data_IF_512814253666
#
_entry.id   IF_512814253666
#
_cell.length_a   1.000
_cell.length_b   1.000
_cell.length_c   1.000
_cell.angle_alpha   90.00
_cell.angle_beta   90.00
_cell.angle_gamma   90.00
#
_symmetry.space_group_name_H-M   'P 1'
#
loop_
_entity.id
_entity.type
_entity.pdbx_description
1 polymer ?
#
# COMPACT_ATOMS: atom_id res chain seq x y z
N UNK A 1 -69.00 -52.21 18.96
CA UNK A 1 -69.41 -50.83 18.03
C UNK A 1 -67.70 -51.16 18.20
N UNK A 2 -66.97 -50.79 17.63
CA UNK A 2 -65.34 -50.22 17.50
C UNK A 2 -65.30 -49.36 16.70
N UNK A 3 -64.71 -48.15 17.61
CA UNK A 3 -64.16 -47.03 16.73
C UNK A 3 -62.37 -47.08 16.15
N UNK A 4 -62.61 -46.95 15.16
CA UNK A 4 -60.93 -46.71 14.25
C UNK A 4 -60.87 -45.30 14.65
N UNK A 5 -60.14 -44.58 15.40
CA UNK A 5 -59.18 -43.28 15.36
C UNK A 5 -58.37 -43.58 14.10
N UNK A 6 -58.16 -42.49 13.20
CA UNK A 6 -57.45 -42.40 11.66
C UNK A 6 -56.04 -41.31 12.82
N UNK A 7 -55.24 -41.46 13.28
CA UNK A 7 -54.15 -40.38 13.13
C UNK A 7 -53.42 -39.79 12.03
N UNK A 8 -53.85 -38.67 11.59
CA UNK A 8 -53.40 -37.84 10.51
C UNK A 8 -51.94 -37.64 10.90
N UNK A 9 -50.88 -38.17 10.52
CA UNK A 9 -49.55 -37.48 10.78
C UNK A 9 -49.01 -36.14 9.64
N UNK A 10 -49.68 -35.35 9.70
CA UNK A 10 -48.79 -33.96 9.32
C UNK A 10 -47.30 -34.17 8.93
N UNK A 11 -46.58 -34.17 7.78
CA UNK A 11 -45.23 -34.24 7.75
C UNK A 11 -45.14 -32.83 7.24
N UNK A 12 -44.32 -31.93 8.20
CA UNK A 12 -43.85 -30.63 8.15
C UNK A 12 -42.89 -30.96 6.99
N UNK A 13 -42.96 -30.38 5.60
CA UNK A 13 -41.92 -30.42 4.80
C UNK A 13 -40.78 -29.04 5.14
N UNK A 14 -40.18 -29.25 5.57
CA UNK A 14 -38.99 -27.95 5.74
C UNK A 14 -38.21 -28.12 4.34
N UNK A 15 -38.67 -26.98 3.26
CA UNK A 15 -38.26 -26.67 2.18
C UNK A 15 -36.52 -25.91 2.79
N UNK A 16 -35.75 -26.74 2.77
CA UNK A 16 -34.41 -26.01 2.88
C UNK A 16 -34.02 -25.53 1.59
N UNK A 17 -34.25 -24.00 1.43
CA UNK A 17 -33.84 -22.54 0.68
C UNK A 17 -32.51 -23.21 0.65
N UNK A 18 -31.85 -23.47 -0.55
CA UNK A 18 -30.80 -23.26 -1.05
C UNK A 18 -30.70 -21.93 -1.52
N UNK A 19 -29.87 -21.14 -0.40
CA UNK A 19 -29.11 -19.72 -0.22
C UNK A 19 -28.33 -20.08 -1.19
N UNK A 20 -28.64 -19.70 -2.19
CA UNK A 20 -27.14 -19.40 -3.28
C UNK A 20 -26.33 -18.43 -2.80
N UNK A 21 -24.88 -18.44 -2.87
CA UNK A 21 -24.14 -18.04 -2.69
C UNK A 21 -24.10 -16.75 -3.44
N UNK A 22 -23.74 -15.47 -2.56
CA UNK A 22 -23.98 -14.04 -3.27
C UNK A 22 -22.19 -14.12 -3.99
N UNK A 23 -22.65 -13.76 -5.47
CA UNK A 23 -20.97 -13.42 -5.74
C UNK A 23 -20.89 -12.17 -5.76
N UNK A 24 -19.05 -11.47 -4.77
CA UNK A 24 -19.08 -10.42 -4.95
C UNK A 24 -18.02 -10.22 -5.68
N UNK A 25 -17.95 -9.12 -7.27
CA UNK A 25 -16.89 -9.04 -7.64
C UNK A 25 -16.04 -7.95 -6.98
N UNK A 26 -14.89 -8.40 -6.88
CA UNK A 26 -13.63 -7.78 -5.51
C UNK A 26 -12.70 -7.04 -6.77
N UNK A 27 -12.96 -5.61 -6.94
CA UNK A 27 -11.44 -5.29 -8.27
C UNK A 27 -10.51 -4.17 -7.33
N UNK A 28 -8.98 -4.77 -7.75
CA UNK A 28 -7.95 -4.95 -7.17
C UNK A 28 -6.61 -4.76 -7.83
N UNK A 29 -5.32 -4.10 -7.83
CA UNK A 29 -4.34 -3.89 -8.21
C UNK A 29 -3.41 -5.15 -7.91
N UNK A 30 -3.76 -6.10 -7.02
CA UNK A 30 -2.75 -6.88 -6.31
C UNK A 30 -2.72 -7.99 -7.06
N UNK A 31 -1.81 -8.33 -8.16
CA UNK A 31 -1.25 -9.00 -8.71
C UNK A 31 0.21 -9.40 -9.38
N UNK A 32 1.29 -8.77 -8.10
CA UNK A 32 2.65 -9.82 -8.23
C UNK A 32 2.42 -10.84 -7.62
N UNK A 33 3.63 -11.50 -7.32
CA UNK A 33 3.09 -12.92 -7.05
C UNK A 33 2.74 -13.16 -5.27
N UNK A 34 4.06 -12.09 -4.36
CA UNK A 34 3.47 -12.06 -2.61
C UNK A 34 1.88 -11.28 -2.57
N UNK A 35 1.78 -9.96 -3.70
CA UNK A 35 0.46 -9.50 -2.96
C UNK A 35 -0.85 -10.34 -3.67
N UNK A 36 -1.13 -11.47 -5.08
CA UNK A 36 -1.81 -12.38 -4.92
C UNK A 36 -2.17 -13.34 -4.24
N UNK A 37 -0.67 -13.70 -2.98
CA UNK A 37 -0.84 -14.55 -2.34
C UNK A 37 -1.37 -13.90 -1.09
N UNK A 38 -1.56 -12.94 -0.23
CA UNK A 38 -2.22 -12.11 0.36
C UNK A 38 -3.55 -12.27 -0.04
N UNK A 39 -3.88 -11.68 -1.29
CA UNK A 39 -5.70 -11.39 -1.42
C UNK A 39 -5.62 -12.44 -1.83
N UNK A 40 -5.44 -13.28 -1.67
CA UNK A 40 -5.96 -14.92 -1.71
C UNK A 40 -6.78 -15.13 -0.21
N UNK A 41 -5.95 -14.95 1.01
CA UNK A 41 -6.33 -14.92 2.11
C UNK A 41 -8.11 -14.28 2.93
N UNK A 42 -8.10 -13.06 1.90
CA UNK A 42 -9.28 -12.29 1.90
C UNK A 42 -10.09 -13.01 0.93
N UNK A 43 -9.86 -13.83 0.08
CA UNK A 43 -10.71 -14.44 -0.64
C UNK A 43 -11.65 -15.56 -0.23
N UNK A 44 -10.39 -16.69 0.45
CA UNK A 44 -10.40 -17.59 1.28
C UNK A 44 -11.32 -16.96 1.91
N UNK A 45 -11.10 -16.10 3.15
CA UNK A 45 -11.93 -16.27 4.17
C UNK A 45 -13.08 -15.24 3.66
N UNK A 46 -13.54 -14.98 3.04
CA UNK A 46 -15.21 -14.51 2.12
C UNK A 46 -15.97 -16.05 2.07
N UNK A 47 -15.32 -16.61 1.00
CA UNK A 47 -15.69 -17.87 0.39
C UNK A 47 -16.36 -18.36 1.86
N UNK A 48 -15.86 -19.00 3.16
CA UNK A 48 -15.60 -19.43 4.17
C UNK A 48 -17.27 -18.84 4.79
N UNK A 49 -17.63 -17.80 4.24
CA UNK A 49 -19.16 -17.33 4.65
C UNK A 49 -20.22 -17.84 3.98
N UNK A 50 -19.93 -18.66 2.90
CA UNK A 50 -20.82 -18.68 2.31
C UNK A 50 -21.27 -17.93 1.41
N UNK A 51 -20.35 -16.60 0.74
CA UNK A 51 -20.68 -16.00 0.18
C UNK A 51 -19.28 -16.37 -1.31
N UNK A 52 -19.47 -15.97 -2.31
CA UNK A 52 -18.10 -16.18 -3.24
C UNK A 52 -17.44 -14.61 -3.67
N UNK A 53 -16.34 -14.78 -3.39
CA UNK A 53 -15.31 -13.47 -4.23
C UNK A 53 -15.25 -14.22 -5.69
N UNK A 54 -15.63 -12.84 -6.53
CA UNK A 54 -14.77 -12.99 -7.65
C UNK A 54 -14.27 -11.80 -7.97
N UNK A 55 -12.82 -12.80 -8.00
CA UNK A 55 -11.72 -11.97 -8.21
C UNK A 55 -11.80 -10.94 -9.32
N UNK A 56 -11.25 -9.99 -9.64
CA UNK A 56 -11.58 -8.47 -10.55
C UNK A 56 -10.33 -7.95 -10.63
N UNK A 57 -9.12 -8.62 -10.35
CA UNK A 57 -7.27 -8.17 -10.23
C UNK A 57 -6.84 -7.16 -11.48
N UNK A 58 -6.56 -5.98 -11.59
CA UNK A 58 -6.06 -5.39 -12.92
C UNK A 58 -4.46 -5.06 -12.65
N UNK A 59 -3.57 -5.19 -13.36
CA UNK A 59 -2.49 -5.02 -13.63
C UNK A 59 -2.22 -3.47 -13.33
N UNK A 60 -1.23 -2.96 -12.43
CA UNK A 60 -0.92 -1.22 -12.49
C UNK A 60 -1.91 -0.69 -11.36
N UNK A 61 -1.73 -0.15 -10.49
CA UNK A 61 -2.79 0.68 -9.70
C UNK A 61 -3.38 1.81 -10.17
N UNK A 62 -2.70 2.76 -11.14
CA UNK A 62 -3.02 3.93 -12.47
C UNK A 62 -4.85 3.01 -12.83
N UNK A 63 -4.41 2.43 -14.22
CA UNK A 63 -5.16 1.84 -14.74
C UNK A 63 -6.26 0.81 -13.44
N UNK A 64 -5.80 0.30 -12.69
CA UNK A 64 -7.15 -0.22 -11.95
C UNK A 64 -7.70 0.77 -11.49
N UNK A 65 -7.54 2.01 -10.71
CA UNK A 65 -7.92 3.07 -10.16
C UNK A 65 -9.11 4.00 -11.21
N UNK A 66 -8.59 3.91 -12.52
CA UNK A 66 -8.97 4.60 -13.55
C UNK A 66 -10.47 3.92 -14.20
N UNK A 67 -10.15 2.72 -13.84
CA UNK A 67 -11.11 1.33 -14.64
C UNK A 67 -12.23 1.37 -13.52
N UNK A 68 -11.83 1.04 -12.45
CA UNK A 68 -12.71 1.21 -10.56
C UNK A 68 -13.62 2.60 -10.93
N UNK A 69 -13.35 3.97 -10.99
CA UNK A 69 -13.91 5.05 -11.52
C UNK A 69 -14.70 5.20 -12.52
N UNK A 70 -14.03 4.85 -13.81
CA UNK A 70 -15.13 4.31 -14.52
C UNK A 70 -16.61 3.77 -14.65
N UNK A 71 -16.37 2.27 -13.78
CA UNK A 71 -17.13 1.71 -13.81
C UNK A 71 -18.63 2.15 -13.04
N UNK A 72 -17.82 3.06 -11.78
CA UNK A 72 -18.93 3.62 -10.84
C UNK A 72 -19.59 4.90 -11.01
N UNK A 73 -19.09 5.63 -11.83
CA UNK A 73 -19.27 6.86 -12.45
C UNK A 73 -20.64 6.38 -13.71
N UNK A 74 -20.06 5.18 -14.61
CA UNK A 74 -21.10 4.67 -15.98
C UNK A 74 -22.35 3.75 -15.31
N UNK A 75 -22.37 3.69 -13.93
CA UNK A 75 -23.55 2.90 -13.60
C UNK A 75 -23.71 1.50 -13.51
N UNK A 76 -22.52 0.76 -13.21
CA UNK A 76 -22.05 -0.17 -12.97
C UNK A 76 -21.12 -0.97 -12.56
N UNK A 77 -21.55 -0.33 -10.98
CA UNK A 77 -19.99 -0.67 -10.26
C UNK A 77 -19.99 -1.97 -9.49
N UNK A 78 -18.50 -2.28 -9.07
CA UNK A 78 -18.50 -3.37 -8.42
C UNK A 78 -18.76 -3.67 -7.12
N UNK A 79 -18.55 -4.82 -6.57
CA UNK A 79 -19.35 -5.30 -5.55
C UNK A 79 -18.49 -4.30 -4.25
N UNK A 80 -17.18 -4.32 -4.54
CA UNK A 80 -15.67 -3.84 -3.60
C UNK A 80 -14.98 -3.59 -4.06
N UNK A 81 -14.12 -2.59 -4.01
CA UNK A 81 -12.69 -2.15 -4.44
C UNK A 81 -11.70 -1.53 -3.66
N UNK A 82 -10.50 -1.84 -4.21
CA UNK A 82 -9.49 -1.19 -3.09
C UNK A 82 -8.81 0.14 -3.33
N UNK A 83 -8.93 1.14 -2.75
CA UNK A 83 -8.06 2.63 -2.90
C UNK A 83 -6.98 2.87 -1.36
N UNK A 84 -6.01 3.36 -1.72
CA UNK A 84 -5.52 3.34 -0.52
C UNK A 84 -6.58 4.59 0.04
N UNK A 85 -5.95 4.43 1.89
CA UNK A 85 -7.26 4.88 3.02
C UNK A 85 -6.67 6.82 2.48
N UNK A 86 -7.81 8.23 2.97
CA UNK A 86 -7.55 9.17 3.11
C UNK A 86 -8.11 9.96 1.44
N UNK A 87 -7.84 10.72 0.48
CA UNK A 87 -8.16 12.04 -0.01
C UNK A 87 -8.35 10.91 -1.52
N UNK A 88 -7.70 9.60 -1.93
CA UNK A 88 -8.21 8.54 -3.16
C UNK A 88 -10.15 8.80 -3.28
N UNK A 89 -10.90 8.57 -2.59
CA UNK A 89 -11.92 8.57 -2.85
C UNK A 89 -13.09 9.67 -2.28
N UNK A 90 -12.81 11.05 -2.26
CA UNK A 90 -13.10 12.13 -1.90
C UNK A 90 -14.18 12.66 -2.46
N UNK A 91 -14.01 12.62 -3.59
CA UNK A 91 -14.48 12.66 -4.99
C UNK A 91 -15.96 12.02 -5.05
N UNK A 92 -15.80 10.44 -5.01
CA UNK A 92 -16.42 9.54 -5.02
C UNK A 92 -17.69 9.62 -3.76
N UNK A 93 -17.11 9.67 -2.79
CA UNK A 93 -18.18 10.14 -1.42
C UNK A 93 -19.00 11.22 -1.58
N UNK A 94 -18.47 12.71 -2.05
CA UNK A 94 -19.43 13.86 -2.21
C UNK A 94 -19.96 13.42 -3.28
N UNK A 95 -19.76 12.49 -4.19
CA UNK A 95 -20.64 12.38 -5.25
C UNK A 95 -21.86 11.80 -4.75
N UNK A 96 -21.56 10.79 -3.51
CA UNK A 96 -22.85 9.54 -3.19
C UNK A 96 -22.81 8.67 -3.80
N UNK A 97 -21.52 8.08 -4.53
CA UNK A 97 -20.99 6.92 -5.32
C UNK A 97 -21.03 5.69 -4.11
N UNK A 98 -20.55 6.22 -3.06
CA UNK A 98 -20.06 5.10 -2.11
C UNK A 98 -20.99 5.39 -1.01
N UNK A 99 -21.30 3.80 -0.32
CA UNK A 99 -21.76 3.42 1.09
C UNK A 99 -21.49 3.79 1.82
N UNK A 100 -22.22 4.40 2.96
CA UNK A 100 -21.68 4.35 4.26
C UNK A 100 -21.82 3.76 5.23
N UNK A 101 -20.64 2.84 5.46
CA UNK A 101 -20.30 1.63 6.90
C UNK A 101 -20.08 1.93 8.34
N UNK A 102 -20.83 3.00 8.22
CA UNK A 102 -20.75 3.56 9.58
C UNK A 102 -20.71 2.59 11.05
N UNK A 103 -22.42 2.29 9.97
CA UNK A 103 -23.33 1.12 11.31
C UNK A 103 -21.84 0.13 11.48
N UNK A 104 -21.49 -0.24 10.20
CA UNK A 104 -20.70 -1.67 10.50
C UNK A 104 -19.56 -1.67 11.27
N UNK A 105 -18.86 -0.29 11.09
CA UNK A 105 -17.65 0.05 12.35
C UNK A 105 -18.26 -0.08 13.60
N UNK A 106 -19.01 0.67 13.87
CA UNK A 106 -19.58 0.99 15.43
C UNK A 106 -19.73 -0.38 15.62
N UNK A 107 -20.70 -1.31 14.98
CA UNK A 107 -21.14 -2.83 15.47
C UNK A 107 -19.98 -3.58 15.95
N UNK A 108 -19.14 -3.37 15.05
CA UNK A 108 -17.31 -4.31 14.70
C UNK A 108 -16.52 -3.59 15.80
N UNK A 109 -16.77 -2.56 16.64
CA UNK A 109 -15.77 -1.72 17.52
C UNK A 109 -14.63 -1.28 17.02
N UNK A 110 -14.68 -0.94 15.44
CA UNK A 110 -13.35 -0.50 15.21
C UNK A 110 -12.77 1.01 15.91
N UNK A 111 -13.54 1.77 16.23
CA UNK A 111 -13.41 2.79 16.97
C UNK A 111 -12.32 2.77 17.88
N UNK A 112 -12.02 1.69 18.85
CA UNK A 112 -11.04 0.96 19.99
C UNK A 112 -10.30 -0.23 19.41
N UNK A 113 -10.54 -0.51 18.50
CA UNK A 113 -9.68 -1.33 17.58
C UNK A 113 -8.50 -1.29 16.68
N UNK A 114 -8.76 -0.24 16.06
CA UNK A 114 -7.73 0.05 14.57
C UNK A 114 -6.59 1.30 15.73
N UNK A 115 -5.45 0.91 15.20
CA UNK A 115 -4.37 1.52 15.31
C UNK A 115 -2.92 1.34 14.50
N UNK A 116 -3.03 2.72 14.33
CA UNK A 116 -3.08 3.73 14.57
C UNK A 116 -4.62 4.20 14.50
N UNK A 117 -5.00 5.60 15.05
CA UNK A 117 -6.45 5.59 14.84
C UNK A 117 -7.03 6.93 13.71
N UNK A 118 -5.23 7.25 13.53
CA UNK A 118 -5.41 7.73 12.24
C UNK A 118 -5.93 7.14 11.12
N UNK A 119 -5.57 5.37 10.93
CA UNK A 119 -5.98 4.61 9.23
C UNK A 119 -8.14 4.81 9.86
N UNK A 120 -8.41 5.19 10.80
CA UNK A 120 -10.08 4.49 10.75
C UNK A 120 -10.36 6.29 10.13
N UNK A 121 -9.47 7.19 10.85
CA UNK A 121 -9.96 8.65 10.65
C UNK A 121 -9.84 9.32 9.45
N UNK A 122 -8.92 8.17 8.36
CA UNK A 122 -8.42 8.42 6.98
C UNK A 122 -9.32 7.67 5.92
N UNK A 123 -10.48 6.94 6.81
CA UNK A 123 -11.90 6.51 6.18
C UNK A 123 -12.86 7.08 6.48
N UNK A 124 -12.76 8.33 7.20
CA UNK A 124 -13.84 9.02 7.48
C UNK A 124 -14.44 10.16 6.65
N UNK A 125 -15.28 10.80 6.30
CA UNK A 125 -15.46 12.21 5.82
C UNK A 125 -17.04 12.37 6.40
N UNK A 126 -16.85 13.82 7.19
CA UNK A 126 -18.17 14.26 7.81
C UNK A 126 -18.42 13.49 9.17
N UNK A 127 -17.42 12.63 9.29
CA UNK A 127 -17.84 11.78 10.93
C UNK A 127 -18.72 10.05 10.30
N UNK A 128 -18.95 9.97 9.04
CA UNK A 128 -19.02 8.99 8.47
C UNK A 128 -17.95 8.14 7.82
N UNK A 129 -17.91 6.36 8.20
CA UNK A 129 -16.94 5.72 7.80
C UNK A 129 -17.40 5.09 6.38
N UNK A 130 -16.51 5.39 5.37
CA UNK A 130 -16.41 5.19 3.86
C UNK A 130 -15.72 3.85 3.23
N UNK A 131 -14.79 3.60 3.99
CA UNK A 131 -13.93 2.29 3.88
C UNK A 131 -13.41 1.47 5.15
N UNK A 132 -13.24 0.57 4.62
CA UNK A 132 -12.39 -0.62 5.64
C UNK A 132 -10.44 -0.58 5.63
N UNK A 133 -9.73 0.20 6.25
CA UNK A 133 -8.62 0.14 6.25
C UNK A 133 -8.08 -1.73 6.24
N UNK A 134 -7.45 -2.39 5.57
CA UNK A 134 -6.67 -3.52 5.80
C UNK A 134 -5.43 -3.63 6.42
N UNK A 135 -4.23 -2.98 5.91
CA UNK A 135 -2.81 -2.77 6.38
C UNK A 135 -2.77 -1.08 6.98
N UNK A 136 -1.26 -0.90 7.32
CA UNK A 136 -0.57 -0.47 7.42
C UNK A 136 0.82 -0.64 6.23
N UNK A 137 0.40 0.21 5.04
CA UNK A 137 1.50 -0.28 4.18
C UNK A 137 2.55 1.09 4.49
N UNK A 138 3.85 0.69 4.81
CA UNK A 138 4.51 2.16 4.51
C UNK A 138 5.82 2.38 3.29
N UNK A 139 5.67 3.43 2.81
CA UNK A 139 6.93 3.50 2.16
C UNK A 139 7.46 4.57 3.04
N UNK A 140 9.16 3.57 3.16
CA UNK A 140 10.15 4.20 4.15
C UNK A 140 11.33 2.85 3.89
N UNK A 141 11.10 2.03 3.22
CA UNK A 141 12.74 1.02 3.09
C UNK A 141 13.46 1.17 1.78
N UNK A 142 14.75 1.05 2.46
CA UNK A 142 15.81 0.12 1.33
C UNK A 142 16.35 -0.98 1.62
N UNK A 143 15.58 -1.66 0.56
CA UNK A 143 15.63 -3.02 0.54
C UNK A 143 17.23 -3.45 -0.22
N UNK A 144 17.88 -4.28 0.69
CA UNK A 144 19.74 -4.60 0.20
C UNK A 144 19.85 -5.95 -0.28
N UNK A 145 20.68 -6.17 -1.59
CA UNK A 145 20.68 -7.91 -1.36
C UNK A 145 22.25 -7.45 -0.49
N UNK A 146 22.23 -8.78 0.14
CA UNK A 146 23.69 -8.84 0.44
C UNK A 146 24.33 -9.39 -0.92
N UNK A 147 23.93 -10.62 -1.76
CA UNK A 147 24.24 -11.26 -2.43
C UNK A 147 25.21 -10.14 -3.64
N UNK A 148 24.43 -9.29 -3.94
CA UNK A 148 24.76 -8.33 -5.10
C UNK A 148 26.31 -7.40 -3.98
N UNK A 149 26.04 -7.46 -3.22
CA UNK A 149 27.41 -6.40 -2.10
C UNK A 149 28.44 -7.24 -1.99
N UNK A 150 28.08 -8.15 -1.70
CA UNK A 150 29.29 -9.74 -1.47
C UNK A 150 30.00 -9.84 -2.60
N UNK A 151 29.51 -10.16 -3.97
CA UNK A 151 30.01 -10.35 -5.05
C UNK A 151 30.67 -9.20 -5.54
N UNK A 152 30.32 -7.93 -5.15
CA UNK A 152 31.11 -6.95 -5.44
C UNK A 152 32.11 -6.59 -4.92
N UNK A 153 32.86 -7.33 -3.41
CA UNK A 153 33.66 -6.94 -2.71
C UNK A 153 33.31 -6.21 -1.62
N UNK A 154 32.11 -5.47 -1.35
CA UNK A 154 31.63 -4.35 -0.73
C UNK A 154 30.88 -4.64 0.69
N UNK A 155 31.15 -4.28 1.59
CA UNK A 155 30.11 -4.40 2.91
C UNK A 155 28.92 -4.00 2.70
N UNK A 156 27.71 -4.84 3.08
CA UNK A 156 26.89 -4.57 2.86
C UNK A 156 26.13 -3.12 3.92
N UNK A 157 25.64 -2.23 3.47
CA UNK A 157 25.54 -1.11 3.77
C UNK A 157 24.76 -1.11 4.78
N UNK A 158 24.18 -0.37 6.11
CA UNK A 158 23.71 -0.27 7.00
C UNK A 158 22.37 1.26 7.00
N UNK A 159 22.92 1.82 6.28
CA UNK A 159 21.83 3.24 5.64
C UNK A 159 22.57 3.83 4.45
N UNK A 160 21.55 4.83 4.28
CA UNK A 160 21.70 5.43 2.61
C UNK A 160 22.94 6.15 2.20
N UNK A 161 23.75 6.52 3.30
CA UNK A 161 25.23 6.51 3.16
C UNK A 161 26.15 6.24 2.73
N UNK A 162 26.45 4.91 3.41
CA UNK A 162 27.29 3.90 2.81
C UNK A 162 26.37 3.39 1.37
N UNK A 163 25.21 2.97 1.42
CA UNK A 163 25.02 2.84 -0.19
C UNK A 163 25.64 3.32 -1.31
N UNK A 164 25.41 4.87 -0.90
CA UNK A 164 25.65 5.67 -2.16
C UNK A 164 27.18 5.44 -2.46
N UNK A 165 28.28 5.06 -1.31
CA UNK A 165 29.33 4.74 -1.23
C UNK A 165 29.50 3.49 -2.16
N UNK A 166 28.75 2.21 -2.01
CA UNK A 166 28.83 1.16 -2.49
C UNK A 166 28.03 1.41 -4.16
N UNK A 167 27.64 2.29 -4.74
CA UNK A 167 27.50 2.27 -6.12
C UNK A 167 28.74 1.81 -7.06
N UNK A 168 29.73 2.51 -7.44
CA UNK A 168 30.46 2.45 -8.16
C UNK A 168 31.48 1.31 -7.89
N UNK A 169 30.83 0.62 -6.93
CA UNK A 169 32.19 -1.09 -6.74
C UNK A 169 30.97 -1.72 -7.36
N UNK A 170 29.42 -1.51 -7.59
CA UNK A 170 28.39 -2.29 -7.44
C UNK A 170 28.00 -2.54 -9.32
N UNK A 171 28.60 -0.94 -9.88
CA UNK A 171 28.31 -0.55 -10.75
C UNK A 171 29.60 -1.42 -11.84
N UNK A 172 31.24 -1.09 -11.40
CA UNK A 172 32.49 -2.16 -11.53
C UNK A 172 32.21 -3.68 -12.03
N UNK A 173 31.48 -4.36 -10.64
CA UNK A 173 31.02 -5.92 -11.00
C UNK A 173 29.60 -6.03 -11.74
N UNK A 174 29.09 -4.72 -12.78
CA UNK A 174 28.33 -5.16 -13.64
C UNK A 174 27.04 -5.11 -12.86
N UNK A 175 26.43 -4.88 -11.65
CA UNK A 175 25.30 -4.44 -11.01
C UNK A 175 24.75 -3.48 -11.37
N UNK A 176 23.81 -3.63 -11.19
CA UNK A 176 22.59 -2.17 -10.88
C UNK A 176 22.33 -1.73 -9.50
N UNK A 177 23.53 -0.40 -9.18
CA UNK A 177 23.67 0.15 -8.11
C UNK A 177 21.66 -0.04 -7.17
N UNK A 178 20.92 0.29 -7.70
CA UNK A 178 19.94 1.29 -7.46
C UNK A 178 19.04 0.67 -8.28
N UNK A 179 17.52 -0.29 -8.45
CA UNK A 179 16.76 -1.16 -8.94
C UNK A 179 16.03 0.12 -8.72
N UNK A 180 14.87 0.42 -10.21
CA UNK A 180 13.75 1.09 -10.00
C UNK A 180 13.20 0.85 -11.00
N UNK A 181 11.58 0.84 -11.04
CA UNK A 181 10.36 0.92 -12.05
C UNK A 181 10.39 2.02 -12.65
N UNK A 182 9.84 2.05 -14.14
CA UNK A 182 9.56 3.12 -14.93
C UNK A 182 8.20 3.41 -14.89
N UNK A 183 8.00 3.14 -13.92
CA UNK A 183 6.09 4.41 -13.51
C UNK A 183 6.43 4.98 -12.61
N UNK A 184 5.98 6.31 -12.72
CA UNK A 184 5.78 7.73 -12.25
C UNK A 184 6.01 7.35 -10.47
N UNK A 185 5.10 7.04 -9.87
CA UNK A 185 4.27 6.61 -8.61
C UNK A 185 5.75 6.18 -7.81
N UNK A 186 6.42 5.18 -8.62
CA UNK A 186 7.64 4.54 -8.12
C UNK A 186 8.89 5.77 -8.05
N UNK A 187 8.78 6.39 -9.05
CA UNK A 187 10.16 7.43 -9.15
C UNK A 187 9.77 8.42 -7.66
N UNK A 188 8.67 8.79 -7.76
CA UNK A 188 7.77 10.13 -6.87
C UNK A 188 7.60 9.42 -5.40
N UNK A 189 7.58 7.92 -5.10
CA UNK A 189 7.67 7.80 -4.13
C UNK A 189 8.69 7.28 -3.52
N UNK A 190 9.83 6.52 -4.78
CA UNK A 190 11.61 7.06 -4.08
C UNK A 190 11.64 8.40 -3.10
N UNK A 191 11.33 9.67 -3.91
CA UNK A 191 11.67 10.76 -3.66
C UNK A 191 10.84 11.28 -2.45
N UNK A 192 9.92 10.74 -1.91
CA UNK A 192 9.24 10.91 -0.88
C UNK A 192 10.16 10.64 0.23
N UNK A 193 10.36 8.96 -0.16
CA UNK A 193 10.77 8.49 0.64
C UNK A 193 12.35 9.01 0.91
N UNK A 194 13.02 9.50 0.48
CA UNK A 194 14.72 10.27 0.92
C UNK A 194 13.72 11.74 1.39
N UNK A 195 12.88 12.79 1.22
CA UNK A 195 12.26 13.69 1.69
C UNK A 195 12.33 13.06 3.38
N UNK A 196 11.69 12.10 3.59
CA UNK A 196 11.19 11.16 4.68
C UNK A 196 12.62 10.85 5.72
N UNK A 197 13.39 10.34 4.81
CA UNK A 197 14.31 10.02 5.79
C UNK A 197 15.99 10.50 5.76
N UNK A 198 15.83 11.42 4.88
CA UNK A 198 16.85 12.42 4.65
C UNK A 198 17.16 13.69 5.01
N UNK A 199 15.31 14.33 5.47
CA UNK A 199 15.36 15.68 5.77
C UNK A 199 14.71 15.53 7.21
N UNK A 200 14.45 16.81 8.34
CA UNK A 200 13.66 16.56 9.61
C UNK A 200 12.45 16.55 9.00
N UNK A 201 11.77 15.94 10.00
CA UNK A 201 10.00 15.43 10.09
C UNK A 201 9.15 16.69 9.86
N UNK A 202 9.46 17.76 9.99
CA UNK A 202 9.15 19.24 10.27
C UNK A 202 9.31 19.91 8.73
N UNK A 203 9.73 19.44 8.06
CA UNK A 203 10.24 20.03 6.28
C UNK A 203 8.90 19.26 5.97
N UNK A 204 9.44 17.85 5.91
CA UNK A 204 7.89 16.72 5.34
C UNK A 204 6.78 17.72 5.15
N UNK A 205 6.57 17.41 6.27
CA UNK A 205 4.85 18.04 7.02
C UNK A 205 4.66 19.49 6.73
N UNK A 206 5.75 20.71 6.64
CA UNK A 206 5.88 22.39 6.11
C UNK A 206 5.76 21.98 4.46
N UNK A 207 6.28 20.76 4.06
CA UNK A 207 6.28 20.91 2.25
C UNK A 207 4.50 20.29 1.55
N UNK A 208 4.38 19.30 2.29
CA UNK A 208 3.31 18.50 2.02
C UNK A 208 2.16 18.53 2.59
N UNK A 209 2.53 18.99 4.46
CA UNK A 209 1.12 19.55 5.26
C UNK A 209 0.15 20.87 4.93
N UNK A 210 1.15 21.29 5.41
CA UNK A 210 1.01 23.07 5.12
C UNK A 210 1.11 23.39 3.77
N UNK A 211 1.66 22.89 2.93
CA UNK A 211 1.85 23.43 1.68
C UNK A 211 2.77 24.72 1.00
N UNK A 212 3.64 24.57 2.33
CA UNK A 212 4.85 25.79 2.11
C UNK A 212 5.67 26.22 1.71
N UNK A 213 5.74 26.56 -0.20
CA UNK A 213 6.42 26.54 -0.82
C UNK A 213 7.53 27.63 -0.55
N UNK A 214 7.70 28.07 0.52
CA UNK A 214 9.07 28.69 0.65
C UNK A 214 10.09 28.05 0.87
N UNK A 215 9.30 26.86 2.08
CA UNK A 215 10.54 25.72 2.56
C UNK A 215 10.29 24.69 1.16
N UNK A 216 9.91 24.49 0.36
CA UNK A 216 10.42 23.48 -0.79
C UNK A 216 11.47 24.06 -1.36
N UNK A 217 11.23 25.62 -1.59
CA UNK A 217 12.31 26.31 -2.14
C UNK A 217 13.83 26.21 -1.03
N UNK A 218 13.70 25.76 0.23
CA UNK A 218 15.03 26.04 1.02
C UNK A 218 15.61 24.96 0.57
N UNK A 219 17.23 25.14 1.27
CA UNK A 219 18.29 24.49 1.02
C UNK A 219 18.21 23.42 1.38
N UNK A 220 17.68 23.00 2.15
CA UNK A 220 17.19 21.73 3.08
C UNK A 220 16.54 20.91 1.96
N UNK A 221 15.58 21.22 0.49
CA UNK A 221 15.02 20.59 -0.64
C UNK A 221 16.09 20.91 -1.49
N UNK A 222 16.97 21.68 -1.87
CA UNK A 222 17.81 21.78 -2.96
C UNK A 222 19.04 20.30 -2.69
N UNK A 223 19.63 20.50 -1.31
CA UNK A 223 20.29 19.10 -1.02
C UNK A 223 19.18 17.70 -1.51
N UNK A 224 18.24 17.58 -1.26
CA UNK A 224 17.52 16.66 -1.31
C UNK A 224 17.64 16.67 -2.64
N UNK A 225 16.84 17.39 -3.87
CA UNK A 225 17.07 17.42 -5.35
C UNK A 225 18.48 16.99 -5.82
N UNK A 226 18.77 16.85 -4.87
CA UNK A 226 20.88 17.00 -5.84
C UNK A 226 21.20 15.33 -5.22
N UNK A 227 20.58 14.92 -4.28
CA UNK A 227 20.26 13.36 -3.44
C UNK A 227 19.69 12.27 -4.52
N UNK A 228 18.75 13.43 -4.93
CA UNK A 228 17.36 12.28 -6.15
C UNK A 228 18.39 12.55 -7.45
N UNK A 229 19.21 13.04 -7.63
CA UNK A 229 19.85 13.13 -8.75
C UNK A 229 21.31 12.35 -8.97
N UNK A 230 21.59 12.06 -7.62
CA UNK A 230 22.67 10.68 -7.84
C UNK A 230 21.84 9.51 -7.20
N UNK A 231 20.39 9.42 -7.02
CA UNK A 231 19.35 8.74 -7.13
C UNK A 231 19.46 7.97 -8.46
N UNK A 232 18.73 8.86 -9.88
CA UNK A 232 18.51 8.82 -10.70
C UNK A 232 20.32 8.54 -11.64
N UNK A 233 21.15 8.95 -11.23
CA UNK A 233 22.55 8.36 -12.19
C UNK A 233 22.33 7.03 -11.37
N UNK A 234 22.23 6.52 -10.16
CA UNK A 234 22.41 4.99 -9.40
C UNK A 234 21.40 3.88 -10.29
N UNK A 235 20.20 4.73 -10.56
CA UNK A 235 19.40 4.00 -11.04
C UNK A 235 19.05 3.76 -12.39
N UNK A 236 20.13 4.42 -13.60
CA UNK A 236 20.03 4.75 -15.19
C UNK A 236 20.26 3.16 -15.59
N UNK A 237 20.74 2.46 -15.27
CA UNK A 237 20.94 1.14 -15.67
C UNK A 237 19.71 0.27 -15.75
N UNK A 238 18.65 0.35 -14.73
CA UNK A 238 17.44 -0.04 -14.76
C UNK A 238 16.28 -0.14 -15.55
N UNK A 239 16.08 -0.89 -16.21
CA UNK A 239 14.85 -0.72 -17.34
C UNK A 239 13.96 -1.26 -17.30
N UNK A 240 13.46 -2.26 -16.00
CA UNK A 240 12.32 -2.64 -15.66
C UNK A 240 11.22 -1.70 -15.29
N UNK A 241 9.72 -2.17 -16.16
CA UNK A 241 8.84 -1.22 -15.76
C UNK A 241 8.08 -1.00 -14.59
N UNK A 242 8.06 -2.30 -14.36
CA UNK A 242 7.25 -2.58 -12.52
C UNK A 242 8.14 -2.85 -11.37
N UNK A 243 7.69 -2.34 -10.20
CA UNK A 243 8.16 -2.27 -8.72
C UNK A 243 8.55 -3.60 -8.75
N UNK A 244 8.20 -5.11 -8.90
CA UNK A 244 8.29 -6.39 -8.59
C UNK A 244 9.56 -6.85 -9.14
N UNK A 245 9.55 -6.52 -10.59
CA UNK A 245 10.42 -6.35 -11.78
C UNK A 245 12.01 -6.09 -10.81
N UNK A 246 12.01 -4.58 -10.81
CA UNK A 246 12.91 -4.10 -9.45
C UNK A 246 13.14 -5.21 -8.44
N UNK A 247 12.60 -5.12 -7.34
CA UNK A 247 12.69 -6.37 -6.16
C UNK A 247 13.23 -7.64 -6.32
N UNK A 248 12.72 -8.02 -7.85
CA UNK A 248 13.77 -9.50 -8.11
C UNK A 248 15.00 -9.28 -8.62
N UNK A 249 15.66 -7.68 -9.18
CA UNK A 249 16.91 -7.58 -9.77
C UNK A 249 17.57 -7.53 -8.18
N UNK A 250 16.78 -7.35 -7.30
CA UNK A 250 17.83 -7.30 -5.71
C UNK A 250 17.66 -8.84 -5.10
N UNK A 251 16.46 -9.18 -4.98
CA UNK A 251 16.46 -10.94 -4.96
C UNK A 251 17.72 -11.76 -5.37
N UNK A 252 17.76 -11.60 -6.85
CA UNK A 252 18.92 -12.13 -7.47
C UNK A 252 20.07 -11.58 -7.32
N UNK A 253 20.52 -10.65 -6.68
CA UNK A 253 21.37 -10.02 -6.62
C UNK A 253 22.73 -9.43 -7.76
N UNK A 254 21.60 -9.29 -9.00
CA UNK A 254 21.93 -8.15 -10.24
C UNK A 254 21.28 -6.65 -9.97
N UNK A 255 20.73 -6.41 -8.62
CA UNK A 255 20.96 -5.37 -8.38
C UNK A 255 21.69 -4.61 -6.30
N UNK A 256 22.11 -4.14 -6.14
CA UNK A 256 22.57 -3.71 -4.87
C UNK A 256 21.14 -3.44 -4.04
N UNK A 257 20.40 -2.70 -4.52
CA UNK A 257 19.04 -2.07 -3.48
C UNK A 257 18.10 -1.45 -4.09
N UNK A 258 17.02 -1.36 -3.63
CA UNK A 258 15.57 -1.04 -4.02
C UNK A 258 15.04 -0.10 -3.05
N UNK A 259 14.43 1.40 -3.32
CA UNK A 259 13.78 1.93 -2.82
C UNK A 259 12.14 1.58 -3.03
N UNK A 260 11.86 1.31 -2.09
CA UNK A 260 9.97 0.35 -1.83
C UNK A 260 9.72 0.42 -0.79
N UNK A 261 8.70 0.22 -1.14
CA UNK A 261 7.04 0.04 0.42
C UNK A 261 7.56 -1.69 1.25
N UNK A 262 6.50 -1.92 1.78
CA UNK A 262 7.09 -2.95 2.91
C UNK A 262 6.56 -4.19 2.06
N UNK A 263 5.23 -3.91 0.84
CA UNK A 263 4.77 -4.66 -0.06
C UNK A 263 6.06 -5.70 -0.55
N UNK A 264 7.76 -5.14 -1.03
CA UNK A 264 8.25 -5.92 -1.06
C UNK A 264 8.73 -6.95 -1.00
N UNK A 265 8.37 -7.09 0.68
CA UNK A 265 8.69 -8.21 1.53
C UNK A 265 7.83 -9.49 1.24
N UNK A 266 6.28 -9.22 0.61
CA UNK A 266 5.98 -10.36 -0.27
C UNK A 266 6.96 -11.32 -1.48
N UNK A 267 7.57 -10.29 -2.29
CA UNK A 267 8.39 -10.77 -3.30
C UNK A 267 9.33 -11.53 -2.51
N UNK A 268 10.31 -10.86 -1.54
CA UNK A 268 11.38 -11.86 -1.26
C UNK A 268 10.91 -13.17 -0.24
N UNK A 269 9.71 -12.97 0.27
CA UNK A 269 8.99 -14.63 1.11
C UNK A 269 8.57 -15.52 -0.44
N UNK A 270 8.11 -15.43 -1.36
CA UNK A 270 7.68 -15.81 -2.34
C UNK A 270 9.44 -16.62 -3.17
N UNK A 271 10.13 -15.63 -3.13
CA UNK A 271 11.50 -16.45 -3.01
C UNK A 271 12.40 -17.36 -2.28
N UNK A 272 11.48 -17.01 -1.21
CA UNK A 272 12.17 -17.74 -0.15
C UNK A 272 13.37 -17.28 0.62
N UNK A 273 13.68 -16.02 0.24
CA UNK A 273 14.41 -15.03 0.54
C UNK A 273 14.37 -14.90 2.50
N UNK A 274 15.45 -15.09 3.17
CA UNK A 274 15.29 -14.64 4.27
C UNK A 274 16.36 -13.55 4.95
N UNK A 275 14.89 -12.84 5.45
CA UNK A 275 15.82 -11.47 6.28
C UNK A 275 16.55 -11.22 7.11
N UNK A 276 17.44 -10.30 6.95
CA UNK A 276 18.61 -10.61 7.66
C UNK A 276 19.93 -11.58 7.26
N UNK A 277 19.85 -12.39 6.25
CA UNK A 277 20.89 -13.09 5.73
C UNK A 277 20.96 -13.22 3.92
N UNK A 278 19.93 -12.87 3.10
CA UNK A 278 20.21 -12.89 1.86
C UNK A 278 19.58 -11.51 1.28
N UNK A 279 19.50 -10.44 2.87
CA UNK A 279 19.03 -9.18 2.48
C UNK A 279 18.43 -8.54 3.86
N UNK A 280 18.67 -7.31 3.04
CA UNK A 280 18.54 -6.25 4.56
C UNK A 280 17.36 -5.49 4.28
N UNK A 281 16.35 -4.59 5.17
CA UNK A 281 15.47 -4.04 5.06
C UNK A 281 16.00 -2.87 6.12
N UNK A 282 16.16 -1.86 5.79
CA UNK A 282 16.55 -0.65 6.20
C UNK A 282 15.71 0.44 6.29
N UNK A 283 14.38 0.42 7.36
CA UNK A 283 13.43 1.41 7.49
C UNK A 283 14.08 3.34 7.68
N UNK A 284 13.12 4.25 7.06
CA UNK A 284 13.85 5.40 6.67
C UNK A 284 15.50 5.39 6.26
N UNK A 285 15.64 4.57 5.29
CA UNK A 285 16.81 4.50 4.76
C UNK A 285 17.90 4.16 5.36
N UNK A 286 17.60 3.71 6.67
CA UNK A 286 18.71 3.50 8.01
C UNK A 286 19.39 4.79 8.39
N UNK A 287 18.59 6.21 7.90
CA UNK A 287 18.65 7.58 8.56
C UNK A 287 17.83 8.10 9.54
N UNK A 288 16.97 7.88 9.03
CA UNK A 288 15.74 8.56 10.03
C UNK A 288 14.71 7.88 9.81
N UNK A 289 14.47 6.75 10.83
CA UNK A 289 13.50 5.67 10.64
C UNK A 289 12.49 6.32 11.11
N UNK A 290 10.88 5.99 10.36
CA UNK A 290 9.46 6.50 10.57
C UNK A 290 8.62 5.08 10.13
N UNK A 291 7.74 4.86 10.54
CA UNK A 291 6.57 4.32 9.86
C UNK A 291 5.52 5.50 9.11
N UNK A 292 5.42 5.17 7.73
CA UNK A 292 4.48 5.79 7.31
C UNK A 292 3.11 5.08 7.48
N UNK A 293 1.94 5.92 7.51
CA UNK A 293 0.88 5.61 7.92
C UNK A 293 -0.36 5.53 7.02
N UNK A 294 0.28 5.00 6.02
CA UNK A 294 -0.24 4.93 4.75
C UNK A 294 -0.91 3.70 4.50
N UNK A 295 -1.71 2.99 4.16
CA UNK A 295 -2.51 1.63 3.52
C UNK A 295 -3.64 1.49 2.52
N UNK A 296 -3.84 0.23 2.47
CA UNK A 296 -4.45 -0.14 1.74
C UNK A 296 -6.14 0.01 2.12
N UNK A 297 -7.16 0.64 1.47
CA UNK A 297 -8.84 -0.03 2.21
C UNK A 297 -9.72 -0.43 1.05
N UNK A 298 -10.64 -0.90 1.59
CA UNK A 298 -11.75 -1.83 0.62
C UNK A 298 -12.83 -0.67 1.38
N UNK A 299 -13.13 -0.19 -0.04
CA UNK A 299 -14.46 0.81 -0.41
C UNK A 299 -15.67 0.03 -0.94
N UNK A 300 -16.57 0.79 -1.02
CA UNK A 300 -17.81 -0.07 -0.83
C UNK A 300 -18.99 0.64 -2.20
N UNK A 301 -19.23 0.31 -3.28
CA UNK A 301 -19.58 1.48 -4.13
C UNK A 301 -21.51 0.82 -3.91
N UNK A 302 -22.81 2.10 -3.79
CA UNK A 302 -24.03 2.05 -3.69
C UNK A 302 -24.67 1.00 -4.88
N UNK A 303 -25.20 0.33 -4.17
CA UNK A 303 -25.68 -1.16 -4.75
C UNK A 303 -27.17 -0.68 -4.65
N UNK A 304 -28.06 -1.79 -5.68
CA UNK A 304 -29.46 -1.72 -5.40
C UNK A 304 -29.74 -3.68 -5.22
N UNK A 305 -28.95 -4.17 -5.41
CA UNK A 305 -29.23 -5.48 -4.87
C UNK A 305 -29.47 -5.74 -3.47
N UNK A 306 -29.97 -6.24 -2.69
CA UNK A 306 -29.71 -6.52 -1.46
C UNK A 306 -28.95 -7.61 -0.66
N UNK A 307 -28.84 -8.67 -1.55
CA UNK A 307 -27.95 -9.51 -1.48
C UNK A 307 -26.48 -9.38 -1.63
N UNK A 308 -26.30 -8.56 -2.54
CA UNK A 308 -24.83 -8.18 -2.63
C UNK A 308 -24.56 -7.06 -1.60
N UNK A 309 -25.84 -5.89 -1.04
CA UNK A 309 -25.39 -5.26 -0.03
C UNK A 309 -25.59 -6.14 1.28
N UNK A 310 -25.67 -6.85 1.80
CA UNK A 310 -25.53 -7.66 2.54
C UNK A 310 -24.21 -8.43 2.40
N UNK A 311 -23.58 -9.06 1.47
CA UNK A 311 -22.24 -9.51 1.48
C UNK A 311 -21.05 -8.26 1.58
N UNK A 312 -21.52 -7.34 1.06
CA UNK A 312 -20.65 -6.16 1.15
C UNK A 312 -20.54 -5.94 2.62
N UNK A 313 -21.35 -5.60 3.31
CA UNK A 313 -21.18 -5.84 5.08
C UNK A 313 -20.56 -7.12 5.62
N UNK A 314 -20.96 -8.22 5.47
CA UNK A 314 -19.90 -9.09 5.70
C UNK A 314 -18.55 -9.17 5.46
N UNK A 315 -18.05 -8.07 4.18
CA UNK A 315 -16.81 -8.64 3.66
C UNK A 315 -16.67 -7.21 4.66
N UNK A 316 -17.13 -6.29 4.56
CA UNK A 316 -16.31 -5.33 5.58
C UNK A 316 -16.16 -5.45 6.82
N UNK A 317 -17.15 -6.47 7.37
CA UNK A 317 -16.60 -6.48 9.21
C UNK A 317 -15.43 -7.88 8.98
N UNK A 318 -14.94 -8.42 7.92
CA UNK A 318 -14.64 -10.09 8.27
C UNK A 318 -13.03 -9.62 7.72
N UNK A 319 -13.27 -8.78 6.74
CA UNK A 319 -11.32 -7.42 6.43
C UNK A 319 -10.75 -7.07 7.77
N UNK A 320 -11.68 -6.56 8.91
CA UNK A 320 -11.01 -6.41 10.46
C UNK A 320 -11.04 -7.74 10.86
N UNK A 321 -11.56 -8.98 10.90
CA UNK A 321 -11.46 -9.85 12.06
C UNK A 321 -9.81 -10.28 12.55
N UNK A 322 -9.16 -11.25 13.36
CA UNK A 322 -8.00 -10.88 14.04
C UNK A 322 -7.02 -12.02 12.95
N UNK A 323 -8.05 -13.00 13.01
CA UNK A 323 -7.07 -14.22 11.66
C UNK A 323 -7.01 -13.66 10.27
N UNK A 324 -7.87 -13.12 9.68
CA UNK A 324 -8.21 -12.12 8.60
C UNK A 324 -7.03 -11.25 8.18
N UNK A 325 -6.71 -10.31 9.42
CA UNK A 325 -5.89 -9.62 9.26
C UNK A 325 -4.28 -9.74 9.42
N UNK A 326 -4.51 -11.01 10.25
CA UNK A 326 -2.66 -11.93 10.39
C UNK A 326 -2.71 -12.68 9.41
N UNK A 327 -3.35 -13.46 8.62
CA UNK A 327 -2.82 -14.11 7.30
C UNK A 327 -2.50 -12.74 6.25
N UNK A 328 -3.72 -12.53 5.94
CA UNK A 328 -2.99 -11.10 4.99
C UNK A 328 -1.61 -10.59 5.15
N UNK A 329 -1.53 -10.01 6.14
CA UNK A 329 -0.25 -9.05 6.80
C UNK A 329 0.83 -10.06 6.68
N UNK A 330 0.59 -11.10 7.04
CA UNK A 330 2.23 -11.94 7.03
C UNK A 330 2.59 -12.49 5.44
N UNK A 331 1.42 -12.22 4.22
CA UNK A 331 1.74 -12.41 3.22
C UNK A 331 2.34 -11.38 2.35
N UNK A 332 1.61 -10.25 2.50
CA UNK A 332 1.68 -9.09 2.38
C UNK A 332 3.07 -8.39 2.56
N UNK A 333 3.63 -8.65 3.77
CA UNK A 333 4.50 -8.23 4.02
C UNK A 333 4.38 -6.45 5.08
N UNK A 334 2.81 -6.46 4.85
CA UNK A 334 2.54 -5.08 5.52
C UNK A 334 2.31 -5.54 7.14
N UNK A 335 2.03 -4.44 7.90
CA UNK A 335 1.41 -4.47 9.33
C UNK A 335 -0.34 -4.42 9.67
N UNK A 336 -0.79 -5.26 10.36
CA UNK A 336 -2.40 -4.85 10.62
C UNK A 336 -2.58 -3.84 11.27
N UNK A 337 -3.87 -3.08 10.66
CA UNK A 337 -4.28 -2.40 11.06
C UNK A 337 -5.13 -2.35 13.18
N UNK A 338 -4.28 -3.44 13.80
CA UNK A 338 -4.82 -3.81 15.12
C UNK A 338 -3.79 -4.43 15.87
N UNK A 339 -3.81 -3.79 17.18
CA UNK A 339 -2.69 -4.02 17.58
C UNK A 339 -2.94 -5.61 18.74
N UNK A 340 -3.77 -5.90 18.38
CA UNK A 340 -4.30 -7.14 19.90
C UNK A 340 -4.44 -8.12 18.79
N UNK A 341 -3.79 -9.06 17.90
CA UNK A 341 -3.25 -10.16 17.36
C UNK A 341 -1.99 -10.44 17.69
N UNK A 342 -1.92 -11.91 17.29
CA UNK A 342 -0.78 -12.66 17.11
C UNK A 342 0.77 -12.85 15.96
N UNK A 343 1.36 -11.95 15.85
CA UNK A 343 2.56 -11.45 15.24
C UNK A 343 3.59 -12.47 15.39
N UNK A 344 3.88 -13.36 16.29
CA UNK A 344 4.91 -14.19 16.49
C UNK A 344 5.69 -14.63 15.38
N UNK A 345 4.80 -14.69 14.05
CA UNK A 345 5.48 -15.56 12.76
C UNK A 345 6.10 -14.44 12.15
N UNK A 346 6.09 -12.56 12.01
CA UNK A 346 6.43 -11.53 11.77
C UNK A 346 8.13 -12.24 11.54
N UNK A 347 8.40 -11.92 9.88
CA UNK A 347 9.94 -11.76 10.20
C UNK A 347 10.84 -10.15 10.50
N UNK A 348 12.20 -9.97 10.50
CA UNK A 348 12.95 -8.88 10.92
C UNK A 348 11.93 -7.89 10.81
N UNK A 349 12.25 -7.89 9.25
CA UNK A 349 11.55 -6.71 8.60
C UNK A 349 9.88 -6.33 8.99
N UNK A 350 8.78 -6.59 9.61
CA UNK A 350 7.94 -6.80 10.08
C UNK A 350 8.10 -6.44 11.22
N UNK A 351 9.42 -6.74 12.36
CA UNK A 351 9.57 -6.83 13.40
C UNK A 351 9.93 -5.43 13.52
N UNK A 352 11.08 -4.94 12.81
CA UNK A 352 11.24 -3.41 13.10
C UNK A 352 10.20 -2.20 12.67
N UNK A 353 9.30 -2.82 11.53
CA UNK A 353 7.79 -1.55 10.87
C UNK A 353 6.86 -1.86 13.19
N UNK A 354 6.83 -2.92 13.17
CA UNK A 354 6.18 -2.71 14.66
C UNK A 354 7.05 -1.95 15.74
N UNK A 355 8.46 -2.58 15.67
CA UNK A 355 9.04 -1.32 17.15
C UNK A 355 8.84 0.22 16.50
N UNK A 356 8.66 0.50 15.34
CA UNK A 356 8.50 1.89 14.91
C UNK A 356 6.98 2.61 15.39
N UNK A 357 6.14 1.18 15.35
CA UNK A 357 4.59 1.71 15.22
C UNK A 357 4.08 2.19 17.07
N UNK A 358 5.18 1.03 17.99
CA UNK A 358 5.01 0.78 18.99
C UNK A 358 5.65 2.10 19.66
N UNK A 359 6.97 2.48 19.54
CA UNK A 359 7.65 3.92 19.78
C UNK A 359 6.70 5.56 19.24
N UNK A 360 5.59 5.03 18.38
CA UNK A 360 4.69 6.17 17.85
C UNK A 360 5.63 7.11 16.96
N UNK A 361 6.97 6.50 16.16
CA UNK A 361 7.65 7.14 15.23
C UNK A 361 6.62 7.20 14.31
N UNK A 362 5.85 7.99 14.05
CA UNK A 362 5.05 7.27 12.60
C UNK A 362 5.27 8.81 12.03
N UNK A 363 4.68 9.02 10.46
CA UNK A 363 4.87 10.07 9.21
C UNK A 363 3.13 9.73 9.06
N UNK A 364 2.72 10.71 8.39
CA UNK A 364 1.56 10.97 7.70
C UNK A 364 1.91 10.32 6.53
N UNK A 365 1.13 8.92 5.15
CA UNK A 365 1.67 8.95 3.85
C UNK A 365 1.16 10.27 3.14
N UNK A 366 1.82 10.45 1.87
CA UNK A 366 1.46 11.69 0.83
C UNK A 366 0.13 11.41 0.84
N UNK A 367 -0.27 10.61 0.27
CA UNK A 367 -2.34 10.52 -0.31
C UNK A 367 -3.14 10.54 0.95
N UNK A 368 -2.72 10.81 2.38
CA UNK A 368 -3.33 11.65 3.19
C UNK A 368 -3.21 13.44 3.35
N UNK A 369 -2.24 13.74 2.47
CA UNK A 369 -2.18 15.24 2.52
C UNK A 369 -2.06 15.35 1.31
N UNK A 370 -2.08 14.71 0.28
CA UNK A 370 -2.38 15.41 -0.97
C UNK A 370 -3.66 15.18 -1.83
N UNK A 371 -3.86 15.62 -2.73
CA UNK A 371 -5.09 15.33 -3.29
C UNK A 371 -4.59 14.11 -4.77
N UNK A 372 -5.33 13.66 -5.03
CA UNK A 372 -5.02 12.62 -6.09
C UNK A 372 -4.57 13.44 -7.59
N UNK A 373 -4.61 14.74 -7.69
CA UNK A 373 -4.37 16.03 -8.75
C UNK A 373 -2.64 16.32 -8.70
N UNK A 374 -2.64 16.65 -7.24
CA UNK A 374 -1.59 16.95 -6.85
C UNK A 374 0.03 15.76 -6.90
N UNK A 375 -0.53 14.78 -6.79
CA UNK A 375 -0.04 13.17 -6.62
C UNK A 375 -0.14 12.80 -8.18
N UNK A 376 -0.61 12.99 -8.99
CA UNK A 376 -0.58 12.93 -10.01
C UNK A 376 0.85 13.78 -11.10
N UNK A 377 0.50 15.40 -11.12
CA UNK A 377 1.31 16.44 -11.44
C UNK A 377 2.71 15.64 -10.23
N UNK A 378 2.87 15.10 -9.22
CA UNK A 378 4.25 14.68 -8.52
C UNK A 378 5.04 13.42 -9.07
N UNK A 379 4.11 12.30 -9.87
CA UNK A 379 4.51 11.65 -10.52
C UNK A 379 4.74 12.22 -11.90
N UNK A 380 4.27 12.84 -12.84
CA UNK A 380 4.51 13.61 -14.24
C UNK A 380 6.34 14.21 -14.11
N UNK A 381 6.32 14.60 -12.86
CA UNK A 381 7.20 15.73 -12.83
C UNK A 381 9.00 14.66 -12.38
N UNK A 382 8.55 13.77 -11.56
CA UNK A 382 9.64 12.67 -11.45
C UNK A 382 9.61 11.65 -12.05
N UNK A 383 8.97 11.62 -12.86
CA UNK A 383 8.79 10.69 -14.58
C UNK A 383 9.51 11.08 -15.72
N UNK A 384 9.87 12.64 -15.47
CA UNK A 384 10.02 13.22 -16.62
C UNK A 384 11.46 13.42 -15.97
N UNK A 385 12.25 14.08 -14.63
CA UNK A 385 13.38 13.83 -13.89
C UNK A 385 14.39 13.08 -14.26
N UNK A 386 13.85 11.60 -13.53
CA UNK A 386 14.27 10.41 -14.06
C UNK A 386 14.68 9.69 -15.13
N UNK A 387 13.71 10.71 -16.48
CA UNK A 387 13.91 9.92 -17.78
C UNK A 387 14.94 10.76 -18.54
N UNK A 388 15.34 12.43 -18.25
CA UNK A 388 15.55 13.08 -18.99
C UNK A 388 16.92 13.81 -18.17
N UNK A 389 18.10 13.07 -18.38
CA UNK A 389 19.57 13.53 -17.74
C UNK A 389 19.57 14.98 -17.87
N UNK A 390 19.02 15.93 -18.66
CA UNK A 390 19.21 17.61 -18.92
C UNK A 390 18.26 18.18 -17.97
N UNK A 391 16.98 17.48 -17.55
CA UNK A 391 17.04 18.35 -16.56
C UNK A 391 17.36 18.21 -15.20
N UNK A 392 18.06 19.63 -14.52
CA UNK A 392 18.56 19.98 -13.55
C UNK A 392 17.77 19.36 -12.31
N UNK A 393 18.69 18.96 -11.27
CA UNK A 393 18.10 19.13 -9.46
C UNK A 393 17.52 20.54 -9.18
N UNK A 394 18.20 21.76 -9.93
CA UNK A 394 17.41 22.61 -9.18
C UNK A 394 16.05 23.09 -10.12
N UNK A 395 16.75 22.61 -11.85
CA UNK A 395 15.44 23.08 -12.93
C UNK A 395 13.96 21.60 -12.02
N UNK A 396 13.77 21.08 -11.56
CA UNK A 396 13.26 20.00 -10.92
C UNK A 396 12.63 20.34 -9.53
N UNK A 397 13.46 21.08 -8.79
CA UNK A 397 13.27 21.72 -7.58
C UNK A 397 12.39 22.75 -7.97
N UNK A 398 12.62 23.70 -8.57
CA UNK A 398 11.71 25.03 -9.48
C UNK A 398 10.00 24.69 -9.42
N UNK A 399 9.96 23.60 -10.60
CA UNK A 399 8.89 22.84 -10.68
C UNK A 399 7.73 22.47 -9.84
N UNK A 400 8.77 21.92 -8.69
CA UNK A 400 7.94 21.23 -7.48
C UNK A 400 7.82 22.30 -6.79
N UNK A 401 8.36 23.47 -6.90
CA UNK A 401 8.14 24.43 -5.89
C UNK A 401 6.34 25.00 -6.16
N UNK A 402 6.47 25.11 -7.26
CA UNK A 402 5.26 25.35 -8.89
C UNK A 402 4.13 24.70 -8.13
N UNK A 403 4.74 23.01 -8.09
CA UNK A 403 3.35 22.59 -7.89
C UNK A 403 2.95 22.60 -6.52
N UNK A 404 3.80 22.46 -5.40
CA UNK A 404 3.26 22.98 -4.12
C UNK A 404 2.66 24.08 -3.54
N UNK A 405 3.07 25.50 -4.34
CA UNK A 405 2.53 26.60 -4.54
C UNK A 405 0.80 26.61 -4.75
N UNK A 406 0.54 25.64 -5.48
CA UNK A 406 -0.77 25.47 -6.57
C UNK A 406 -1.35 23.95 -5.82
N UNK A 407 -1.03 23.50 -5.01
CA UNK A 407 -1.14 22.18 -3.89
C UNK A 407 -2.58 22.82 -2.97
N UNK A 408 -3.77 21.55 -2.77
CA UNK A 408 -5.06 21.85 -2.24
C UNK A 408 -4.41 21.43 -0.96
#
# INVERSE_FOLDING_TARGET
MKLLSKFITATAFFAAGNASATELDVMHWWTSGGEAAAVAEFAKAFDATGNTWVDAAIVGGEAARAAMVSRIIGGEPMGAFQFNHGRQAEELIESGLLRDITDIAEAEGWKDMVNPSSLRDACAVDGRIYCAPVNIHSWQWLWVSHKAFEDSGVAVPTNWTEFVAGAAPLEAAGKVPLAMGQQGWQQSGAFNVMMASLLPNDIFMAVYGDKDASVAAGPEVTSLFEAAENARSMAAKSTVQNWNDATNLVITGQAGGQIMGDWAQGEFAVANAVAGEDYSCLPGLGMNPRLGTGGDAFYFPVLKDDAKIAAQGELAALLLKPTTQVAFNLKKGSLPVRGDVDLSAANDCMQKGLALLDQGALLPDTNMLLTPDTANQMNTLFTEFFADTSISAADAQADFVKMIANAD
#
